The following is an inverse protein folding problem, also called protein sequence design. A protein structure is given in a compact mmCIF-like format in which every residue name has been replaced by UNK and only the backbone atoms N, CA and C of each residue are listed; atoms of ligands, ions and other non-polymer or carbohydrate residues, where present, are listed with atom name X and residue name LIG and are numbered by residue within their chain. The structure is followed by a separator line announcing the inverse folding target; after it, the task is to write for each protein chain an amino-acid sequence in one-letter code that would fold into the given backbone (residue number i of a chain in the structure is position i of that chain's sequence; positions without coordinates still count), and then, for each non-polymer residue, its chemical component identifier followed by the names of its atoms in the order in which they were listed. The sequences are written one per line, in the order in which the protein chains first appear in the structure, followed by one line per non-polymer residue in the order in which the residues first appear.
data_IF_020570388519
#
_entry.id   IF_020570388519
#
_cell.length_a   1.000
_cell.length_b   1.000
_cell.length_c   1.000
_cell.angle_alpha   90.00
_cell.angle_beta   90.00
_cell.angle_gamma   90.00
#
_symmetry.space_group_name_H-M   'P 1'
#
loop_
_entity.id
_entity.type
_entity.pdbx_description
1 polymer ?
#
# COMPACT_ATOMS: atom_id res chain seq x y z
N UNK A 1 14.81 -9.20 8.00
CA UNK A 1 14.49 -10.31 6.93
C UNK A 1 15.47 -11.04 6.50
N UNK A 2 15.14 -12.57 6.18
CA UNK A 2 16.52 -12.70 5.55
C UNK A 2 16.11 -12.52 3.68
N UNK A 3 16.91 -12.18 3.24
CA UNK A 3 16.86 -12.26 1.74
C UNK A 3 16.68 -13.27 1.26
N UNK A 4 16.90 -14.98 1.62
CA UNK A 4 16.74 -15.57 0.66
C UNK A 4 14.98 -16.30 0.96
N UNK A 5 14.38 -15.17 1.84
CA UNK A 5 12.65 -15.88 1.82
C UNK A 5 12.03 -14.85 1.44
N UNK A 6 12.84 -13.56 0.17
CA UNK A 6 12.00 -12.96 -0.26
C UNK A 6 11.60 -13.51 -1.57
N UNK A 7 9.99 -13.79 -1.92
CA UNK A 7 9.31 -13.69 -3.11
C UNK A 7 10.19 -13.47 -4.32
N UNK A 8 10.22 -14.03 -5.40
CA UNK A 8 11.24 -13.80 -6.31
C UNK A 8 10.91 -12.52 -7.61
N UNK A 9 9.87 -12.59 -7.04
CA UNK A 9 9.21 -10.95 -8.09
C UNK A 9 9.81 -9.55 -6.36
N UNK A 10 10.46 -9.94 -5.54
CA UNK A 10 10.58 -8.91 -4.65
C UNK A 10 12.70 -8.49 -4.61
N UNK A 11 12.90 -9.40 -5.55
CA UNK A 11 14.58 -9.59 -5.73
C UNK A 11 14.57 -8.74 -7.16
N UNK A 12 15.35 -7.55 -6.55
CA UNK A 12 15.94 -6.71 -7.94
C UNK A 12 16.04 -7.27 -9.59
N UNK A 13 16.27 -8.07 -9.64
CA UNK A 13 16.48 -9.19 -10.62
C UNK A 13 15.38 -9.36 -11.45
N UNK A 14 14.22 -9.37 -10.92
CA UNK A 14 12.80 -9.80 -11.56
C UNK A 14 12.15 -8.81 -12.93
N UNK A 15 12.80 -7.70 -13.03
CA UNK A 15 12.49 -7.23 -14.31
C UNK A 15 13.61 -7.47 -15.66
N UNK A 16 13.35 -8.62 -16.14
CA UNK A 16 14.38 -8.23 -17.41
C UNK A 16 14.06 -8.35 -18.38
N UNK A 17 12.93 -7.87 -18.76
CA UNK A 17 12.40 -8.05 -20.13
C UNK A 17 11.45 -7.36 -20.42
N UNK A 18 12.32 -6.40 -21.67
CA UNK A 18 12.59 -6.29 -23.16
C UNK A 18 13.77 -5.66 -23.48
N UNK A 19 14.80 -6.05 -23.72
CA UNK A 19 15.62 -5.01 -24.84
C UNK A 19 15.24 -6.46 -26.27
N UNK A 20 14.75 -7.07 -25.96
CA UNK A 20 14.52 -8.41 -27.64
C UNK A 20 13.18 -7.89 -28.12
N UNK A 21 12.52 -6.97 -28.17
CA UNK A 21 11.28 -7.18 -29.48
C UNK A 21 11.55 -6.03 -30.56
N UNK A 22 12.74 -6.68 -31.15
CA UNK A 22 12.45 -6.21 -32.45
C UNK A 22 12.40 -7.16 -33.04
N UNK A 23 10.87 -7.25 -33.71
CA UNK A 23 10.08 -7.98 -34.95
C UNK A 23 9.14 -8.81 -34.30
N UNK A 24 7.35 -8.50 -34.86
CA UNK A 24 6.78 -9.57 -34.60
C UNK A 24 5.42 -9.46 -33.98
N UNK A 25 4.75 -8.86 -34.69
CA UNK A 25 3.09 -8.81 -33.84
C UNK A 25 3.21 -7.52 -32.57
N UNK A 26 2.56 -6.35 -32.90
CA UNK A 26 2.41 -5.53 -31.74
C UNK A 26 1.41 -5.73 -30.74
N UNK A 27 1.80 -6.77 -29.87
CA UNK A 27 0.72 -7.84 -29.01
C UNK A 27 0.94 -6.81 -27.57
N UNK A 28 0.26 -5.57 -27.21
CA UNK A 28 0.68 -4.75 -26.26
C UNK A 28 -0.08 -5.68 -25.50
N UNK A 29 0.98 -5.68 -24.15
CA UNK A 29 0.55 -6.89 -23.09
C UNK A 29 -0.02 -5.96 -22.21
N UNK A 30 -0.57 -4.87 -22.22
CA UNK A 30 -1.05 -4.02 -21.17
C UNK A 30 -2.42 -3.94 -21.58
N UNK A 31 -2.99 -4.22 -22.61
CA UNK A 31 -4.37 -4.07 -23.46
C UNK A 31 -5.13 -4.89 -22.71
N UNK A 32 -6.24 -4.45 -22.12
CA UNK A 32 -6.90 -5.81 -21.54
C UNK A 32 -7.77 -6.21 -22.39
N UNK A 33 -7.86 -6.09 -23.95
CA UNK A 33 -8.51 -6.93 -25.00
C UNK A 33 -7.38 -8.06 -25.54
N UNK A 34 -5.68 -8.25 -24.34
CA UNK A 34 -5.03 -9.38 -25.18
C UNK A 34 -5.74 -10.54 -24.40
N UNK A 35 -5.03 -11.58 -25.37
CA UNK A 35 -6.08 -12.66 -25.00
C UNK A 35 -5.91 -13.67 -23.70
N UNK A 36 -5.00 -13.50 -23.16
CA UNK A 36 -4.34 -13.36 -22.30
C UNK A 36 -4.81 -13.11 -20.61
N UNK A 37 -5.58 -11.99 -20.65
CA UNK A 37 -6.22 -11.09 -19.79
C UNK A 37 -7.58 -11.56 -19.77
N UNK A 38 -8.29 -11.75 -21.19
CA UNK A 38 -9.56 -12.10 -21.33
C UNK A 38 -9.56 -14.04 -20.62
N UNK A 39 -8.87 -14.11 -20.96
CA UNK A 39 -8.80 -16.13 -20.40
C UNK A 39 -8.96 -15.96 -18.91
N UNK A 40 -8.26 -15.34 -18.27
CA UNK A 40 -7.45 -15.02 -16.98
C UNK A 40 -8.66 -14.41 -16.13
N UNK A 41 -9.60 -13.45 -16.77
CA UNK A 41 -10.92 -12.99 -16.61
C UNK A 41 -11.74 -13.76 -16.76
N UNK A 42 -12.10 -14.59 -17.75
CA UNK A 42 -13.12 -15.69 -17.74
C UNK A 42 -12.86 -16.86 -16.58
N UNK A 43 -11.39 -17.12 -16.57
CA UNK A 43 -11.11 -18.29 -15.49
C UNK A 43 -11.97 -18.10 -14.12
N UNK A 44 -11.42 -16.47 -13.70
CA UNK A 44 -11.31 -15.96 -12.06
C UNK A 44 -13.31 -15.85 -11.91
N UNK A 45 -13.87 -15.30 -13.11
CA UNK A 45 -15.21 -15.42 -13.09
C UNK A 45 -15.72 -16.70 -12.57
N UNK A 46 -15.81 -17.78 -13.83
CA UNK A 46 -16.02 -19.15 -13.38
C UNK A 46 -16.07 -19.72 -12.09
N UNK A 47 -14.59 -19.66 -11.47
CA UNK A 47 -14.05 -19.86 -10.42
C UNK A 47 -14.80 -19.08 -9.11
N UNK A 48 -15.48 -17.71 -9.32
CA UNK A 48 -16.53 -17.04 -8.39
C UNK A 48 -17.32 -17.79 -8.56
N UNK A 49 -18.50 -17.92 -9.87
CA UNK A 49 -19.70 -18.30 -9.96
C UNK A 49 -19.94 -19.63 -9.21
N UNK A 50 -18.46 -20.61 -9.22
CA UNK A 50 -18.59 -21.48 -9.10
C UNK A 50 -18.88 -22.06 -7.16
N UNK A 51 -18.16 -20.67 -6.85
CA UNK A 51 -18.10 -20.50 -5.48
C UNK A 51 -19.21 -19.41 -4.41
N UNK A 52 -20.26 -19.13 -5.44
CA UNK A 52 -21.32 -18.59 -5.25
C UNK A 52 -22.30 -19.52 -4.45
N UNK A 53 -21.78 -20.65 -4.45
CA UNK A 53 -22.40 -21.75 -2.95
C UNK A 53 -22.33 -21.49 -1.84
N UNK A 54 -20.76 -21.25 -1.73
CA UNK A 54 -20.30 -20.92 -0.26
C UNK A 54 -20.29 -19.26 0.33
N UNK A 55 -21.64 -19.16 0.67
CA UNK A 55 -22.00 -17.64 1.27
C UNK A 55 -20.35 -17.41 2.10
N UNK A 56 -19.78 -16.62 2.32
CA UNK A 56 -18.89 -16.20 2.97
C UNK A 56 -19.50 -16.50 4.81
N UNK A 57 -18.80 -17.77 4.97
CA UNK A 57 -19.35 -18.00 6.53
C UNK A 57 -18.91 -16.64 7.36
N UNK A 58 -20.39 -16.74 7.69
CA UNK A 58 -20.04 -15.75 9.17
C UNK A 58 -18.87 -16.50 10.20
N UNK A 59 -17.88 -15.43 9.87
CA UNK A 59 -16.28 -15.66 11.10
C UNK A 59 -17.39 -15.25 12.29
N UNK A 60 -17.30 -15.63 13.33
CA UNK A 60 -18.13 -14.86 14.42
C UNK A 60 -17.17 -13.85 14.65
N UNK A 61 -17.87 -12.94 16.19
CA UNK A 61 -17.39 -11.58 16.11
C UNK A 61 -16.63 -12.47 17.99
N UNK A 62 -15.29 -11.49 18.04
CA UNK A 62 -14.76 -11.64 18.84
C UNK A 62 -14.81 -10.38 19.89
N UNK A 63 -15.06 -10.50 21.31
CA UNK A 63 -15.35 -9.09 21.86
C UNK A 63 -13.68 -8.91 22.43
N UNK A 64 -13.28 -7.96 21.98
CA UNK A 64 -12.23 -7.20 22.64
C UNK A 64 -12.69 -6.73 23.92
N UNK A 65 -11.85 -7.01 24.44
CA UNK A 65 -11.58 -6.14 25.95
C UNK A 65 -10.51 -4.96 26.07
N UNK A 66 -10.65 -3.74 25.34
CA UNK A 66 -9.87 -2.75 25.86
C UNK A 66 -9.29 -2.26 26.82
N UNK A 67 -7.81 -2.63 27.25
CA UNK A 67 -7.12 -2.68 28.48
C UNK A 67 -7.71 -0.69 28.82
N UNK A 68 -7.06 -0.91 30.14
CA UNK A 68 -7.66 0.27 30.95
C UNK A 68 -6.46 1.45 30.29
N UNK A 69 -6.85 2.41 29.96
CA UNK A 69 -5.85 3.68 29.53
C UNK A 69 -4.65 4.12 30.52
N UNK A 70 -3.58 3.76 30.25
CA UNK A 70 -2.44 4.58 31.20
C UNK A 70 -2.87 5.33 31.84
N UNK A 71 -2.56 5.84 32.62
CA UNK A 71 -3.03 7.07 33.32
C UNK A 71 -2.16 8.20 33.12
N UNK A 72 -0.75 7.98 32.37
CA UNK A 72 -0.18 8.55 31.75
C UNK A 72 -0.45 9.41 30.34
N UNK A 73 -1.34 8.43 29.99
CA UNK A 73 -1.98 8.86 28.05
C UNK A 73 -2.66 10.31 28.67
N UNK A 74 -3.10 10.27 29.44
CA UNK A 74 -4.16 11.47 29.90
C UNK A 74 -2.81 12.32 30.12
N UNK A 75 -2.08 12.19 30.61
CA UNK A 75 -0.73 13.52 30.81
C UNK A 75 -0.19 13.82 29.40
N UNK A 76 -0.11 12.78 28.20
CA UNK A 76 0.54 12.97 27.04
C UNK A 76 -0.29 13.99 26.20
N UNK A 77 -1.77 13.55 26.05
CA UNK A 77 -2.55 14.12 25.48
C UNK A 77 -2.60 15.37 25.91
N UNK A 78 -2.85 15.71 27.51
CA UNK A 78 -2.77 17.02 28.33
C UNK A 78 -1.54 18.17 27.20
N UNK A 79 -0.33 17.16 27.69
CA UNK A 79 1.30 18.18 27.27
C UNK A 79 0.62 18.26 25.35
N UNK A 80 0.13 17.08 24.57
CA UNK A 80 0.49 17.80 23.15
C UNK A 80 -0.52 18.92 23.09
N UNK A 81 -1.74 18.56 23.79
CA UNK A 81 -2.88 19.93 23.49
C UNK A 81 -2.26 21.12 23.87
N UNK A 82 -1.91 21.35 25.25
CA UNK A 82 -0.85 22.53 25.98
C UNK A 82 0.16 23.12 24.43
N UNK A 83 1.32 21.90 24.15
CA UNK A 83 2.42 22.41 23.17
C UNK A 83 1.32 23.15 22.12
N UNK A 84 0.43 22.39 21.47
CA UNK A 84 -0.55 22.82 20.02
C UNK A 84 -0.74 24.34 20.46
N UNK A 85 -0.97 24.10 21.76
CA UNK A 85 -1.88 26.21 22.05
C UNK A 85 -0.64 27.00 22.00
N UNK A 86 0.38 26.47 23.23
CA UNK A 86 1.74 26.96 22.95
C UNK A 86 2.24 27.51 21.83
N UNK A 87 2.42 26.95 20.41
CA UNK A 87 2.66 27.23 19.36
C UNK A 87 1.91 28.34 18.69
N UNK A 88 0.23 27.72 18.86
CA UNK A 88 -0.46 28.95 18.23
C UNK A 88 -0.61 29.59 18.42
N UNK A 89 -0.78 30.35 19.70
CA UNK A 89 -0.02 31.45 20.54
C UNK A 89 0.70 32.43 20.33
N UNK A 90 1.94 31.75 19.78
CA UNK A 90 3.01 32.19 19.72
C UNK A 90 3.28 32.44 18.27
N UNK A 91 2.32 32.61 17.28
CA UNK A 91 1.83 33.30 15.90
C UNK A 91 3.86 33.51 15.04
N UNK A 92 3.81 32.51 14.11
CA UNK A 92 5.11 33.11 13.41
C UNK A 92 5.83 32.13 12.66
N UNK A 93 5.20 30.67 12.55
CA UNK A 93 6.19 29.69 11.72
C UNK A 93 5.80 29.79 10.45
N UNK A 94 5.79 31.06 9.69
CA UNK A 94 5.41 30.97 8.33
C UNK A 94 7.17 31.71 8.57
N UNK A 95 8.33 30.67 8.68
CA UNK A 95 9.64 30.86 7.76
C UNK A 95 9.58 29.88 6.98
N UNK A 96 9.36 30.99 5.32
CA UNK A 96 9.43 30.03 4.58
C UNK A 96 10.33 29.28 4.34
N UNK A 97 9.95 27.86 3.85
CA UNK A 97 10.96 26.94 3.62
C UNK A 97 11.45 27.50 2.35
N UNK A 98 12.87 27.40 2.86
CA UNK A 98 14.12 28.00 1.71
C UNK A 98 14.75 26.95 0.70
N UNK A 99 14.05 26.94 0.27
CA UNK A 99 14.31 26.35 -1.45
C UNK A 99 15.67 25.28 -1.23
N UNK A 100 15.54 24.21 -0.96
CA UNK A 100 16.86 23.21 -0.82
C UNK A 100 17.06 22.57 -2.59
N UNK A 101 18.10 23.52 -2.94
CA UNK A 101 18.48 23.44 -4.11
C UNK A 101 19.59 21.77 -3.92
N UNK A 102 18.79 20.78 -4.76
CA UNK A 102 19.75 19.55 -4.62
C UNK A 102 20.58 19.67 -5.94
N UNK A 103 21.66 20.18 -5.93
CA UNK A 103 22.75 20.18 -7.18
C UNK A 103 22.99 18.32 -7.28
N UNK A 104 22.38 17.82 -8.71
CA UNK A 104 23.32 16.48 -8.56
C UNK A 104 24.29 16.77 -9.53
N UNK A 105 25.42 16.09 -9.57
CA UNK A 105 26.67 15.44 -10.76
C UNK A 105 25.98 14.21 -11.38
#
# INVERSE_FOLDING_TARGET
MDYASLPHFCKREGSGSSKHSRNGTNDNCFSLDHAFHQQLYDYIKQQAEALEAVAPSKEGSVHVTLPEPDPDDAKIAETIESEFQRIRKKNGICQSFHEIKINGD
#
